data_IF_297588175401
#
_entry.id   IF_297588175401
#
_cell.length_a   1.000
_cell.length_b   1.000
_cell.length_c   1.000
_cell.angle_alpha   90.00
_cell.angle_beta   90.00
_cell.angle_gamma   90.00
#
_symmetry.space_group_name_H-M   'P 1'
#
loop_
_entity.id
_entity.type
_entity.pdbx_description
1 polymer ?
#
# COMPACT_ATOMS: atom_id res chain seq x y z
N UNK A 1 -28.68 -23.23 -32.53
CA UNK A 1 -27.29 -22.73 -32.37
C UNK A 1 -27.21 -21.54 -31.37
N UNK A 2 -28.18 -20.64 -31.43
CA UNK A 2 -28.29 -19.60 -30.42
C UNK A 2 -28.36 -20.17 -29.00
N UNK A 3 -29.14 -21.22 -28.77
CA UNK A 3 -29.31 -21.71 -27.40
C UNK A 3 -27.94 -22.08 -26.78
N UNK A 4 -26.99 -22.58 -27.57
CA UNK A 4 -25.69 -22.92 -26.98
C UNK A 4 -24.61 -21.79 -27.03
N UNK A 5 -24.86 -20.76 -27.83
CA UNK A 5 -24.19 -19.46 -27.65
C UNK A 5 -24.69 -18.69 -26.44
N UNK A 6 -25.93 -18.96 -26.02
CA UNK A 6 -26.45 -18.32 -24.83
C UNK A 6 -25.64 -18.71 -23.62
N UNK A 7 -24.98 -19.86 -23.64
CA UNK A 7 -24.13 -20.26 -22.51
C UNK A 7 -22.95 -19.31 -22.33
N UNK A 8 -22.39 -18.82 -23.43
CA UNK A 8 -21.23 -17.94 -23.35
C UNK A 8 -21.71 -16.69 -22.60
N UNK A 9 -22.88 -16.20 -22.99
CA UNK A 9 -23.48 -15.01 -22.39
C UNK A 9 -23.81 -15.20 -20.92
N UNK A 10 -24.38 -16.36 -20.57
CA UNK A 10 -24.69 -16.66 -19.17
C UNK A 10 -23.44 -16.72 -18.31
N UNK A 11 -22.35 -17.25 -18.86
CA UNK A 11 -21.09 -17.30 -18.11
C UNK A 11 -20.62 -15.88 -17.78
N UNK A 12 -20.87 -14.96 -18.71
CA UNK A 12 -20.52 -13.56 -18.47
C UNK A 12 -21.38 -12.93 -17.38
N UNK A 13 -22.68 -13.25 -17.36
CA UNK A 13 -23.59 -12.73 -16.33
C UNK A 13 -23.17 -13.26 -14.94
N UNK A 14 -22.76 -14.52 -14.88
CA UNK A 14 -22.29 -15.13 -13.62
C UNK A 14 -21.03 -14.44 -13.16
N UNK A 15 -20.17 -14.13 -14.12
CA UNK A 15 -18.92 -13.45 -13.81
C UNK A 15 -19.14 -12.01 -13.31
N UNK A 16 -20.09 -11.30 -13.89
CA UNK A 16 -20.36 -9.94 -13.43
C UNK A 16 -20.87 -10.01 -11.99
N UNK A 17 -21.85 -10.86 -11.74
CA UNK A 17 -22.50 -10.91 -10.46
C UNK A 17 -21.54 -11.33 -9.37
N UNK A 18 -20.48 -12.05 -9.71
CA UNK A 18 -19.56 -12.44 -8.66
C UNK A 18 -18.49 -11.40 -8.42
N UNK A 19 -18.02 -10.72 -9.47
CA UNK A 19 -17.06 -9.65 -9.24
C UNK A 19 -17.67 -8.40 -8.59
N UNK A 20 -18.98 -8.24 -8.65
CA UNK A 20 -19.65 -7.22 -7.83
C UNK A 20 -19.46 -7.46 -6.32
N UNK A 21 -19.00 -8.65 -5.94
CA UNK A 21 -18.82 -9.00 -4.53
C UNK A 21 -17.36 -9.04 -4.08
N UNK A 22 -16.45 -8.51 -4.89
CA UNK A 22 -15.06 -8.43 -4.48
C UNK A 22 -14.95 -7.45 -3.33
N UNK A 23 -14.29 -7.86 -2.24
CA UNK A 23 -14.28 -7.09 -1.01
C UNK A 23 -13.29 -5.91 -1.03
N UNK A 24 -13.52 -4.97 -1.93
CA UNK A 24 -12.74 -3.73 -1.98
C UNK A 24 -12.69 -3.00 -0.64
N UNK A 25 -13.81 -3.00 0.06
CA UNK A 25 -13.95 -2.24 1.31
C UNK A 25 -13.34 -2.95 2.50
N UNK A 26 -13.56 -4.26 2.64
CA UNK A 26 -12.86 -5.06 3.65
C UNK A 26 -11.35 -4.85 3.50
N UNK A 27 -10.86 -4.82 2.26
CA UNK A 27 -9.45 -4.57 1.98
C UNK A 27 -9.01 -3.24 2.58
N UNK A 28 -9.68 -2.18 2.15
CA UNK A 28 -9.37 -0.84 2.61
C UNK A 28 -9.60 -0.62 4.10
N UNK A 29 -10.55 -1.33 4.70
CA UNK A 29 -10.78 -1.23 6.14
C UNK A 29 -9.56 -1.62 6.98
N UNK A 30 -8.63 -2.39 6.39
CA UNK A 30 -7.39 -2.71 7.08
C UNK A 30 -6.61 -1.45 7.40
N UNK A 31 -6.63 -0.45 6.52
CA UNK A 31 -5.97 0.83 6.79
C UNK A 31 -6.51 1.56 8.02
N UNK A 32 -7.82 1.41 8.27
CA UNK A 32 -8.43 1.96 9.49
C UNK A 32 -7.88 1.35 10.80
N UNK A 33 -7.38 0.12 10.77
CA UNK A 33 -6.76 -0.49 11.96
C UNK A 33 -5.34 0.03 12.25
N UNK A 34 -4.87 0.95 11.42
CA UNK A 34 -3.61 1.65 11.67
C UNK A 34 -4.02 3.09 12.00
N UNK A 35 -3.11 4.04 11.92
CA UNK A 35 -3.49 5.44 12.14
C UNK A 35 -4.12 6.02 10.90
N UNK A 36 -5.45 6.00 10.82
CA UNK A 36 -6.16 6.71 9.74
C UNK A 36 -6.14 8.25 9.89
N UNK A 37 -4.96 8.84 9.65
CA UNK A 37 -4.76 10.27 9.43
C UNK A 37 -3.58 10.50 8.47
N UNK A 38 -3.37 11.74 8.06
CA UNK A 38 -2.18 12.12 7.30
C UNK A 38 -2.08 11.42 5.96
N UNK A 39 -0.89 10.91 5.64
CA UNK A 39 -0.63 10.28 4.37
C UNK A 39 -1.44 8.99 4.24
N UNK A 40 -1.65 8.31 5.36
CA UNK A 40 -2.46 7.09 5.39
C UNK A 40 -3.90 7.39 4.93
N UNK A 41 -4.51 8.41 5.52
CA UNK A 41 -5.86 8.78 5.17
C UNK A 41 -5.92 9.32 3.76
N UNK A 42 -4.89 10.06 3.36
CA UNK A 42 -4.85 10.54 1.97
C UNK A 42 -4.94 9.37 0.99
N UNK A 43 -4.17 8.31 1.24
CA UNK A 43 -4.09 7.16 0.32
C UNK A 43 -5.43 6.42 0.40
N UNK A 44 -6.02 6.36 1.58
CA UNK A 44 -7.35 5.73 1.75
C UNK A 44 -8.41 6.45 0.95
N UNK A 45 -8.46 7.77 1.10
CA UNK A 45 -9.39 8.59 0.34
C UNK A 45 -9.17 8.40 -1.16
N UNK A 46 -7.92 8.39 -1.59
CA UNK A 46 -7.63 8.36 -3.02
C UNK A 46 -8.10 7.05 -3.61
N UNK A 47 -7.98 5.99 -2.83
CA UNK A 47 -8.37 4.66 -3.29
C UNK A 47 -9.89 4.47 -3.33
N UNK A 48 -10.65 5.14 -2.47
CA UNK A 48 -12.13 5.15 -2.58
C UNK A 48 -12.60 5.80 -3.85
N UNK A 49 -12.03 6.99 -4.13
CA UNK A 49 -12.24 7.71 -5.39
C UNK A 49 -11.96 6.88 -6.64
N UNK A 50 -10.80 6.21 -6.69
CA UNK A 50 -10.44 5.28 -7.76
C UNK A 50 -11.51 4.24 -7.98
N UNK A 51 -12.07 3.69 -6.89
CA UNK A 51 -13.11 2.66 -6.98
C UNK A 51 -14.40 3.16 -7.60
N UNK A 52 -14.77 4.41 -7.35
CA UNK A 52 -15.85 5.04 -8.09
C UNK A 52 -15.46 5.17 -9.58
N UNK A 53 -14.29 5.77 -9.86
CA UNK A 53 -13.78 5.91 -11.25
C UNK A 53 -13.72 4.52 -11.95
N UNK A 54 -13.29 3.48 -11.23
CA UNK A 54 -13.21 2.12 -11.79
C UNK A 54 -14.60 1.51 -12.00
N UNK A 55 -15.47 1.70 -11.03
CA UNK A 55 -16.80 1.16 -11.13
C UNK A 55 -17.53 1.72 -12.32
N UNK A 56 -17.35 3.00 -12.59
CA UNK A 56 -18.07 3.60 -13.69
C UNK A 56 -17.42 3.38 -15.05
N UNK A 57 -16.10 3.24 -15.04
CA UNK A 57 -15.34 3.04 -16.26
C UNK A 57 -15.41 1.59 -16.68
N UNK A 58 -15.39 0.68 -15.71
CA UNK A 58 -15.21 -0.75 -16.03
C UNK A 58 -16.38 -1.65 -15.70
N UNK A 59 -17.24 -1.27 -14.78
CA UNK A 59 -18.30 -2.20 -14.37
C UNK A 59 -19.66 -1.77 -14.89
N UNK A 60 -19.99 -0.49 -14.79
CA UNK A 60 -21.30 -0.02 -15.27
C UNK A 60 -21.59 -0.42 -16.73
N UNK A 61 -20.64 -0.20 -17.67
CA UNK A 61 -20.82 -0.47 -19.10
C UNK A 61 -21.05 -1.94 -19.46
N UNK A 62 -20.67 -2.85 -18.58
CA UNK A 62 -20.79 -4.27 -18.86
C UNK A 62 -22.22 -4.66 -19.13
N UNK A 63 -23.11 -4.26 -18.25
CA UNK A 63 -24.50 -4.65 -18.35
C UNK A 63 -25.01 -4.42 -19.78
N UNK A 64 -24.68 -3.28 -20.37
CA UNK A 64 -25.17 -2.98 -21.71
C UNK A 64 -24.49 -3.88 -22.78
N UNK A 65 -23.17 -4.03 -22.72
CA UNK A 65 -22.48 -4.96 -23.60
C UNK A 65 -23.19 -6.34 -23.61
N UNK A 66 -23.61 -6.81 -22.45
CA UNK A 66 -24.33 -8.08 -22.39
C UNK A 66 -25.72 -7.98 -22.99
N UNK A 67 -26.44 -6.90 -22.72
CA UNK A 67 -27.75 -6.74 -23.36
C UNK A 67 -27.59 -6.68 -24.91
N UNK A 68 -26.55 -6.02 -25.43
CA UNK A 68 -26.35 -5.93 -26.89
C UNK A 68 -26.01 -7.29 -27.46
N UNK A 69 -25.22 -8.05 -26.70
CA UNK A 69 -24.90 -9.41 -27.09
C UNK A 69 -26.15 -10.28 -27.25
N UNK A 70 -27.17 -10.09 -26.40
CA UNK A 70 -28.38 -10.89 -26.46
C UNK A 70 -29.18 -10.52 -27.69
N UNK A 71 -29.29 -9.22 -27.92
CA UNK A 71 -30.09 -8.69 -29.01
C UNK A 71 -29.48 -9.11 -30.35
N UNK A 72 -28.16 -8.98 -30.46
CA UNK A 72 -27.45 -9.33 -31.69
C UNK A 72 -27.53 -10.82 -31.96
N UNK A 73 -27.40 -11.62 -30.92
CA UNK A 73 -27.46 -13.07 -31.08
C UNK A 73 -28.79 -13.45 -31.65
N UNK A 74 -29.84 -12.93 -31.03
CA UNK A 74 -31.21 -13.17 -31.45
C UNK A 74 -31.48 -12.88 -32.95
N UNK A 75 -30.83 -11.87 -33.53
CA UNK A 75 -30.89 -11.54 -34.96
C UNK A 75 -29.86 -12.33 -35.78
N UNK A 76 -29.20 -13.30 -35.15
CA UNK A 76 -28.21 -14.14 -35.84
C UNK A 76 -26.93 -13.39 -36.25
N UNK A 77 -26.59 -12.34 -35.51
CA UNK A 77 -25.31 -11.65 -35.67
C UNK A 77 -24.30 -12.26 -34.72
N UNK A 78 -23.89 -13.46 -35.07
CA UNK A 78 -23.12 -14.33 -34.19
C UNK A 78 -21.78 -13.78 -33.81
N UNK A 79 -21.02 -13.23 -34.78
CA UNK A 79 -19.69 -12.66 -34.47
C UNK A 79 -19.81 -11.37 -33.69
N UNK A 80 -20.74 -10.52 -34.12
CA UNK A 80 -20.99 -9.26 -33.48
C UNK A 80 -21.33 -9.50 -32.00
N UNK A 81 -22.20 -10.47 -31.75
CA UNK A 81 -22.53 -10.82 -30.38
C UNK A 81 -21.29 -11.29 -29.59
N UNK A 82 -20.47 -12.11 -30.20
CA UNK A 82 -19.26 -12.56 -29.55
C UNK A 82 -18.32 -11.38 -29.22
N UNK A 83 -18.29 -10.38 -30.10
CA UNK A 83 -17.46 -9.27 -29.84
C UNK A 83 -17.89 -8.54 -28.59
N UNK A 84 -19.20 -8.40 -28.41
CA UNK A 84 -19.72 -7.63 -27.27
C UNK A 84 -19.38 -8.39 -26.01
N UNK A 85 -19.34 -9.71 -26.08
CA UNK A 85 -18.95 -10.46 -24.90
C UNK A 85 -17.47 -10.38 -24.65
N UNK A 86 -16.67 -10.39 -25.70
CA UNK A 86 -15.23 -10.24 -25.53
C UNK A 86 -14.94 -8.92 -24.82
N UNK A 87 -15.62 -7.86 -25.27
CA UNK A 87 -15.48 -6.54 -24.68
C UNK A 87 -15.88 -6.58 -23.23
N UNK A 88 -17.02 -7.20 -22.94
CA UNK A 88 -17.45 -7.31 -21.55
C UNK A 88 -16.38 -7.96 -20.68
N UNK A 89 -15.84 -9.08 -21.15
CA UNK A 89 -14.78 -9.76 -20.40
C UNK A 89 -13.51 -8.95 -20.26
N UNK A 90 -13.17 -8.16 -21.27
CA UNK A 90 -12.01 -7.28 -21.20
C UNK A 90 -12.24 -6.26 -20.08
N UNK A 91 -13.45 -5.75 -19.99
CA UNK A 91 -13.77 -4.74 -19.00
C UNK A 91 -13.70 -5.34 -17.61
N UNK A 92 -14.26 -6.52 -17.47
CA UNK A 92 -14.19 -7.19 -16.18
C UNK A 92 -12.76 -7.55 -15.84
N UNK A 93 -11.92 -7.91 -16.82
CA UNK A 93 -10.49 -8.18 -16.54
C UNK A 93 -9.86 -6.94 -15.87
N UNK A 94 -10.17 -5.76 -16.37
CA UNK A 94 -9.67 -4.53 -15.78
C UNK A 94 -10.21 -4.31 -14.36
N UNK A 95 -11.52 -4.42 -14.17
CA UNK A 95 -12.07 -4.31 -12.83
C UNK A 95 -11.34 -5.26 -11.87
N UNK A 96 -11.17 -6.54 -12.25
CA UNK A 96 -10.44 -7.51 -11.43
C UNK A 96 -9.03 -7.02 -11.15
N UNK A 97 -8.35 -6.56 -12.18
CA UNK A 97 -7.01 -6.08 -12.04
C UNK A 97 -6.97 -4.87 -11.08
N UNK A 98 -8.00 -4.04 -11.08
CA UNK A 98 -7.99 -2.85 -10.22
C UNK A 98 -8.14 -3.25 -8.75
N UNK A 99 -8.85 -4.34 -8.49
CA UNK A 99 -8.85 -4.96 -7.18
C UNK A 99 -7.47 -5.44 -6.77
N UNK A 100 -6.82 -6.21 -7.63
CA UNK A 100 -5.51 -6.79 -7.35
C UNK A 100 -4.51 -5.71 -7.03
N UNK A 101 -4.61 -4.61 -7.75
CA UNK A 101 -3.75 -3.46 -7.51
C UNK A 101 -4.01 -2.83 -6.13
N UNK A 102 -5.19 -3.00 -5.58
CA UNK A 102 -5.43 -2.47 -4.25
C UNK A 102 -5.04 -3.41 -3.14
N UNK A 103 -5.14 -4.73 -3.34
CA UNK A 103 -4.58 -5.66 -2.34
C UNK A 103 -3.09 -5.36 -2.18
N UNK A 104 -2.49 -4.97 -3.29
CA UNK A 104 -1.07 -4.80 -3.34
C UNK A 104 -0.71 -3.44 -2.73
N UNK A 105 -1.42 -2.39 -3.13
CA UNK A 105 -1.21 -1.06 -2.58
C UNK A 105 -1.35 -1.01 -1.05
N UNK A 106 -2.28 -1.79 -0.52
CA UNK A 106 -2.52 -1.83 0.92
C UNK A 106 -1.50 -2.69 1.65
N UNK A 107 -1.22 -3.86 1.11
CA UNK A 107 -0.12 -4.68 1.61
C UNK A 107 1.18 -3.87 1.73
N UNK A 108 1.43 -3.00 0.76
CA UNK A 108 2.63 -2.19 0.80
C UNK A 108 2.63 -1.33 2.07
N UNK A 109 1.50 -0.70 2.33
CA UNK A 109 1.32 0.15 3.50
C UNK A 109 1.45 -0.63 4.81
N UNK A 110 0.85 -1.80 4.85
CA UNK A 110 1.01 -2.64 6.04
C UNK A 110 2.48 -2.94 6.28
N UNK A 111 3.19 -3.19 5.18
CA UNK A 111 4.59 -3.59 5.23
C UNK A 111 5.47 -2.45 5.70
N UNK A 112 5.13 -1.24 5.28
CA UNK A 112 5.84 -0.08 5.75
C UNK A 112 5.61 0.25 7.24
N UNK A 113 4.41 0.02 7.76
CA UNK A 113 4.17 0.25 9.18
C UNK A 113 4.99 -0.74 9.98
N UNK A 114 5.02 -1.98 9.52
CA UNK A 114 5.78 -3.03 10.19
C UNK A 114 7.30 -2.78 10.13
N UNK A 115 7.77 -2.34 8.97
CA UNK A 115 9.19 -2.21 8.74
C UNK A 115 9.70 -0.91 9.37
N UNK A 116 8.89 0.15 9.33
CA UNK A 116 9.09 1.36 10.13
C UNK A 116 9.27 1.04 11.62
N UNK A 117 8.43 0.20 12.18
CA UNK A 117 8.63 -0.13 13.58
C UNK A 117 9.87 -1.00 13.79
N UNK A 118 10.25 -1.82 12.81
CA UNK A 118 11.44 -2.64 12.99
C UNK A 118 12.64 -1.74 13.08
N UNK A 119 12.67 -0.71 12.26
CA UNK A 119 13.81 0.19 12.24
C UNK A 119 13.86 1.01 13.48
N UNK A 120 12.69 1.42 13.95
CA UNK A 120 12.64 2.24 15.14
C UNK A 120 13.18 1.46 16.32
N UNK A 121 12.76 0.20 16.45
CA UNK A 121 13.23 -0.60 17.56
C UNK A 121 14.73 -0.74 17.52
N UNK A 122 15.29 -0.82 16.33
CA UNK A 122 16.71 -0.99 16.16
C UNK A 122 17.43 0.29 16.55
N UNK A 123 16.85 1.43 16.18
CA UNK A 123 17.47 2.72 16.51
C UNK A 123 17.41 3.00 18.03
N UNK A 124 16.33 2.65 18.71
CA UNK A 124 16.27 2.81 20.16
C UNK A 124 17.42 2.07 20.80
N UNK A 125 17.61 0.83 20.39
CA UNK A 125 18.60 -0.05 21.00
C UNK A 125 20.03 0.42 20.73
N UNK A 126 20.31 0.80 19.49
CA UNK A 126 21.62 1.32 19.12
C UNK A 126 21.95 2.61 19.84
N UNK A 127 20.97 3.48 20.00
CA UNK A 127 21.10 4.77 20.71
C UNK A 127 21.56 4.47 22.13
N UNK A 128 20.80 3.61 22.79
CA UNK A 128 21.10 3.20 24.13
C UNK A 128 22.54 2.69 24.23
N UNK A 129 22.97 1.83 23.30
CA UNK A 129 24.31 1.23 23.36
C UNK A 129 25.41 2.24 23.13
N UNK A 130 25.22 3.14 22.18
CA UNK A 130 26.19 4.18 21.88
C UNK A 130 26.36 5.17 23.06
N UNK A 131 25.24 5.62 23.61
CA UNK A 131 25.18 6.53 24.77
C UNK A 131 25.95 5.94 25.95
N UNK A 132 25.80 4.63 26.15
CA UNK A 132 26.52 3.91 27.20
C UNK A 132 28.02 3.73 26.91
N UNK A 133 28.37 3.44 25.65
CA UNK A 133 29.77 3.22 25.23
C UNK A 133 30.59 4.48 25.52
N UNK A 134 30.04 5.63 25.17
CA UNK A 134 30.64 6.90 25.54
C UNK A 134 30.69 7.15 27.05
N UNK A 135 29.59 6.97 27.77
CA UNK A 135 29.56 7.32 29.19
C UNK A 135 30.47 6.41 29.99
N UNK A 136 30.74 5.20 29.49
CA UNK A 136 31.56 4.26 30.25
C UNK A 136 32.97 4.11 29.70
N UNK A 137 33.20 4.49 28.45
CA UNK A 137 34.56 4.47 27.87
C UNK A 137 34.92 5.83 27.25
N UNK A 138 34.66 6.87 28.03
CA UNK A 138 35.01 8.24 27.69
C UNK A 138 36.49 8.26 27.28
N UNK A 139 37.38 8.04 28.25
CA UNK A 139 38.84 7.99 28.03
C UNK A 139 39.24 7.31 26.70
N UNK A 140 38.61 6.17 26.39
CA UNK A 140 39.03 5.33 25.25
C UNK A 140 38.80 6.00 23.90
N UNK A 141 38.09 7.13 23.86
CA UNK A 141 37.88 7.88 22.60
C UNK A 141 38.75 9.13 22.47
N UNK A 142 39.46 9.47 23.56
CA UNK A 142 40.32 10.63 23.56
C UNK A 142 39.55 11.92 23.44
N UNK A 143 40.01 12.79 22.54
CA UNK A 143 39.50 14.15 22.44
C UNK A 143 38.20 14.24 21.64
N UNK A 144 37.96 13.29 20.75
CA UNK A 144 36.70 13.24 19.99
C UNK A 144 35.49 12.83 20.84
N UNK A 145 35.59 12.92 22.16
CA UNK A 145 34.55 12.39 23.04
C UNK A 145 33.39 13.36 23.29
N UNK A 146 33.68 14.66 23.44
CA UNK A 146 32.59 15.62 23.70
C UNK A 146 31.76 15.88 22.46
N UNK A 147 32.38 15.74 21.29
CA UNK A 147 31.66 15.88 20.04
C UNK A 147 30.68 14.70 19.92
N UNK A 148 31.14 13.53 20.35
CA UNK A 148 30.32 12.32 20.33
C UNK A 148 29.15 12.38 21.29
N UNK A 149 29.40 12.84 22.51
CA UNK A 149 28.33 12.85 23.53
C UNK A 149 27.17 13.76 23.11
N UNK A 150 27.49 14.88 22.46
CA UNK A 150 26.45 15.76 21.98
C UNK A 150 25.82 15.22 20.69
N UNK A 151 26.62 14.62 19.80
CA UNK A 151 26.09 14.05 18.52
C UNK A 151 25.15 12.85 18.70
N UNK A 152 25.43 12.06 19.71
CA UNK A 152 24.58 10.96 20.08
C UNK A 152 23.32 11.48 20.79
N UNK A 153 23.47 12.51 21.63
CA UNK A 153 22.32 13.18 22.23
C UNK A 153 21.34 13.67 21.12
N UNK A 154 21.86 14.10 19.97
CA UNK A 154 21.03 14.55 18.82
C UNK A 154 20.16 13.47 18.17
N UNK A 155 20.39 12.21 18.53
CA UNK A 155 19.50 11.15 18.08
C UNK A 155 18.24 11.03 18.90
N UNK A 156 18.27 11.48 20.16
CA UNK A 156 17.09 11.33 21.00
C UNK A 156 15.89 12.13 20.49
N UNK A 157 16.03 13.45 20.26
CA UNK A 157 14.88 14.13 19.66
C UNK A 157 14.39 13.46 18.38
N UNK A 158 15.31 12.93 17.58
CA UNK A 158 14.94 12.29 16.29
C UNK A 158 14.16 11.00 16.47
N UNK A 159 14.37 10.30 17.58
CA UNK A 159 13.47 9.19 17.92
C UNK A 159 12.05 9.70 18.20
N UNK A 160 11.93 10.67 19.11
CA UNK A 160 10.61 11.22 19.49
C UNK A 160 9.90 11.71 18.22
N UNK A 161 10.63 12.40 17.33
CA UNK A 161 10.06 12.84 16.04
C UNK A 161 9.39 11.71 15.27
N UNK A 162 9.99 10.53 15.26
CA UNK A 162 9.38 9.39 14.60
C UNK A 162 8.04 9.05 15.23
N UNK A 163 7.96 9.01 16.55
CA UNK A 163 6.69 8.68 17.20
C UNK A 163 5.57 9.61 16.74
N UNK A 164 5.90 10.89 16.57
CA UNK A 164 4.94 11.93 16.16
C UNK A 164 4.44 11.71 14.74
N UNK A 165 5.37 11.48 13.83
CA UNK A 165 5.06 11.24 12.42
C UNK A 165 4.20 9.99 12.22
N UNK A 166 4.56 8.93 12.94
CA UNK A 166 3.81 7.70 12.87
C UNK A 166 2.40 7.91 13.40
N UNK A 167 2.31 8.46 14.60
CA UNK A 167 1.03 8.84 15.25
C UNK A 167 0.12 9.72 14.37
N UNK A 168 0.71 10.57 13.54
CA UNK A 168 -0.05 11.35 12.54
C UNK A 168 -0.40 10.59 11.24
N UNK A 169 -0.05 9.30 11.17
CA UNK A 169 -0.29 8.47 9.99
C UNK A 169 0.54 8.86 8.79
N UNK A 170 1.66 9.54 9.01
CA UNK A 170 2.54 9.86 7.91
C UNK A 170 3.60 8.79 7.75
N UNK A 171 3.14 7.65 7.22
CA UNK A 171 3.96 6.44 7.12
C UNK A 171 5.13 6.64 6.17
N UNK A 172 5.01 7.53 5.19
CA UNK A 172 6.10 7.69 4.23
C UNK A 172 7.20 8.54 4.81
N UNK A 173 6.82 9.62 5.49
CA UNK A 173 7.81 10.52 6.06
C UNK A 173 8.45 9.79 7.23
N UNK A 174 7.63 9.06 7.96
CA UNK A 174 8.12 8.22 9.02
C UNK A 174 9.23 7.27 8.53
N UNK A 175 8.97 6.57 7.43
CA UNK A 175 9.95 5.68 6.87
C UNK A 175 11.19 6.43 6.44
N UNK A 176 11.05 7.49 5.64
CA UNK A 176 12.25 8.20 5.24
C UNK A 176 13.04 8.76 6.42
N UNK A 177 12.33 9.06 7.51
CA UNK A 177 12.95 9.68 8.67
C UNK A 177 13.78 8.68 9.44
N UNK A 178 13.19 7.53 9.66
CA UNK A 178 13.83 6.47 10.44
C UNK A 178 14.92 5.71 9.66
N UNK A 179 14.77 5.59 8.34
CA UNK A 179 15.83 5.06 7.52
C UNK A 179 17.06 5.93 7.57
N UNK A 180 16.85 7.24 7.44
CA UNK A 180 17.95 8.22 7.49
C UNK A 180 18.62 8.16 8.84
N UNK A 181 17.82 8.06 9.90
CA UNK A 181 18.37 8.00 11.24
C UNK A 181 19.24 6.77 11.39
N UNK A 182 18.76 5.65 10.88
CA UNK A 182 19.50 4.41 11.01
C UNK A 182 20.84 4.50 10.29
N UNK A 183 20.79 5.03 9.08
CA UNK A 183 22.00 5.25 8.31
C UNK A 183 23.04 6.01 9.09
N UNK A 184 22.64 7.08 9.76
CA UNK A 184 23.61 7.97 10.38
C UNK A 184 24.13 7.38 11.66
N UNK A 185 23.24 6.71 12.40
CA UNK A 185 23.69 5.95 13.54
C UNK A 185 24.71 4.90 13.06
N UNK A 186 24.40 4.21 11.98
CA UNK A 186 25.32 3.20 11.45
C UNK A 186 26.72 3.75 11.19
N UNK A 187 26.81 4.86 10.48
CA UNK A 187 28.12 5.40 10.14
C UNK A 187 28.82 5.95 11.35
N UNK A 188 28.07 6.45 12.30
CA UNK A 188 28.69 6.87 13.55
C UNK A 188 29.25 5.67 14.33
N UNK A 189 28.64 4.50 14.16
CA UNK A 189 29.11 3.33 14.87
C UNK A 189 30.39 2.79 14.24
N UNK A 190 30.52 2.84 12.91
CA UNK A 190 31.78 2.47 12.23
C UNK A 190 32.90 3.34 12.76
N UNK A 191 32.66 4.65 12.70
CA UNK A 191 33.61 5.60 13.25
C UNK A 191 34.02 5.26 14.68
N UNK A 192 33.06 4.84 15.52
CA UNK A 192 33.38 4.55 16.92
C UNK A 192 34.32 3.34 17.18
N UNK A 193 34.85 2.71 16.12
CA UNK A 193 36.00 1.78 16.28
C UNK A 193 37.34 2.51 16.17
N UNK A 194 37.71 3.25 17.22
CA UNK A 194 38.88 4.13 17.16
C UNK A 194 38.64 5.40 17.94
#
# INVERSE_FOLDING_TARGET
MRSNKRQIIEKAIERKNEIETLPFDQNLAQLSKLNLKGETKTKYDAMKKDNVESTNKYLAPVEEKIHNAEALLDKFSFNASQSEIDDANELMDSYEQSYQQQLEDVNEIIALYKDNDELYDKCKVDYREMKRDVLANRHQFGEAASLLETEIEKFEPRLEQYEVLKADGNYVQAHNHIAALNEQMKQLRSYMHGSSGN
#
